data_IF_778615739509
#
_entry.id   IF_778615739509
#
_cell.length_a   1.000
_cell.length_b   1.000
_cell.length_c   1.000
_cell.angle_alpha   90.00
_cell.angle_beta   90.00
_cell.angle_gamma   90.00
#
_symmetry.space_group_name_H-M   'P 1'
#
loop_
_entity.id
_entity.type
_entity.pdbx_description
1 polymer ?
#
# COMPACT_ATOMS: atom_id res chain seq x y z
N UNK A 1 13.74 37.71 0.00
CA UNK A 1 12.02 36.55 0.44
C UNK A 1 11.87 36.45 -1.13
N UNK A 2 12.18 34.99 -0.95
CA UNK A 2 11.55 34.28 -2.20
C UNK A 2 11.74 32.48 -3.10
N UNK A 3 12.61 32.14 -1.78
CA UNK A 3 12.75 30.80 -2.31
C UNK A 3 12.04 29.83 -1.93
N UNK A 4 11.38 29.91 -0.94
CA UNK A 4 9.83 29.04 -0.70
C UNK A 4 9.00 28.78 -0.91
N UNK A 5 8.75 29.43 -2.05
CA UNK A 5 7.60 29.11 -2.54
C UNK A 5 7.54 28.41 -3.97
N UNK A 6 8.70 28.29 -4.32
CA UNK A 6 9.15 27.09 -5.54
C UNK A 6 8.97 25.85 -5.11
N UNK A 7 9.74 25.65 -3.71
CA UNK A 7 9.67 24.03 -3.06
C UNK A 7 8.36 23.51 -3.29
N UNK A 8 7.45 24.38 -2.77
CA UNK A 8 5.74 23.84 -2.62
C UNK A 8 5.17 23.84 -3.50
N UNK A 9 5.56 25.04 -4.84
CA UNK A 9 4.92 24.23 -6.07
C UNK A 9 5.15 23.41 -6.65
N UNK A 10 6.78 22.95 -6.96
CA UNK A 10 7.65 21.84 -6.89
C UNK A 10 6.92 20.34 -6.50
N UNK A 11 6.56 20.31 -5.61
CA UNK A 11 6.08 19.29 -4.58
C UNK A 11 4.65 19.25 -5.19
N UNK A 12 4.05 19.98 -5.19
CA UNK A 12 2.35 19.82 -6.35
C UNK A 12 2.55 19.29 -6.92
N UNK A 13 3.28 19.97 -8.03
CA UNK A 13 3.13 19.20 -9.45
C UNK A 13 4.03 17.99 -9.11
N UNK A 14 5.08 17.70 -8.91
CA UNK A 14 5.50 16.18 -8.79
C UNK A 14 4.27 15.31 -8.15
N UNK A 15 3.43 15.18 -7.33
CA UNK A 15 1.86 14.86 -6.79
C UNK A 15 1.26 14.78 -8.30
N UNK A 16 0.95 15.42 -9.04
CA UNK A 16 -0.30 15.91 -10.43
C UNK A 16 0.35 15.41 -11.75
N UNK A 17 1.63 15.08 -11.48
CA UNK A 17 1.96 14.68 -13.34
C UNK A 17 0.80 13.43 -13.73
N UNK A 18 -0.26 13.27 -14.35
CA UNK A 18 -0.69 12.79 -14.84
C UNK A 18 0.26 11.52 -15.41
N UNK A 19 0.15 10.02 -14.30
CA UNK A 19 0.35 8.52 -14.48
C UNK A 19 0.42 8.90 -16.80
N UNK A 20 1.51 8.86 -17.18
CA UNK A 20 1.57 8.31 -18.82
C UNK A 20 1.92 6.96 -18.44
N UNK A 21 1.05 5.87 -18.98
CA UNK A 21 1.62 4.30 -19.18
C UNK A 21 2.17 4.36 -19.89
N UNK A 22 3.93 4.12 -19.33
CA UNK A 22 5.13 3.77 -19.60
C UNK A 22 5.20 2.61 -19.63
N UNK A 23 5.57 1.80 -20.77
CA UNK A 23 5.70 0.39 -21.51
C UNK A 23 7.13 0.34 -20.84
N UNK A 24 7.39 -1.02 -19.57
CA UNK A 24 8.62 -1.12 -19.04
C UNK A 24 9.30 -1.48 -19.99
N UNK A 25 10.91 -0.75 -20.01
CA UNK A 25 11.41 -0.73 -21.41
C UNK A 25 12.86 -1.01 -20.89
N UNK A 26 13.62 -0.76 -19.86
CA UNK A 26 14.53 -0.40 -19.01
C UNK A 26 14.92 -1.46 -17.97
N UNK A 27 16.15 -1.67 -17.95
CA UNK A 27 17.30 -2.37 -16.79
C UNK A 27 17.56 -1.83 -16.07
N UNK A 28 17.86 -2.13 -14.72
CA UNK A 28 17.86 -1.39 -13.13
C UNK A 28 19.03 -0.56 -13.96
N UNK A 29 19.04 1.33 -13.49
CA UNK A 29 20.32 2.07 -13.80
C UNK A 29 21.41 1.41 -13.43
N UNK A 30 22.58 1.19 -13.86
CA UNK A 30 24.01 1.03 -13.85
C UNK A 30 24.46 1.95 -12.25
N UNK A 31 24.16 2.85 -12.11
CA UNK A 31 24.62 3.48 -11.23
C UNK A 31 24.08 3.14 -9.69
N UNK A 32 22.82 2.16 -9.40
CA UNK A 32 22.04 1.97 -8.32
C UNK A 32 23.29 1.50 -7.16
N UNK A 33 22.70 1.72 -6.15
CA UNK A 33 23.82 1.28 -5.00
C UNK A 33 23.58 -0.55 -4.92
N UNK A 34 24.70 -1.41 -4.77
CA UNK A 34 24.82 -2.53 -4.88
C UNK A 34 23.80 -3.45 -4.60
N UNK A 35 23.67 -3.21 -3.01
CA UNK A 35 22.64 -3.66 -1.63
C UNK A 35 21.13 -3.16 -3.16
N UNK A 36 20.71 -2.08 -3.17
CA UNK A 36 19.46 -1.95 -3.71
C UNK A 36 19.10 -2.36 -5.16
N UNK A 37 20.37 -2.91 -5.82
CA UNK A 37 20.24 -3.92 -7.24
C UNK A 37 19.93 -5.05 -6.71
N UNK A 38 20.55 -5.60 -5.64
CA UNK A 38 20.62 -7.28 -5.34
C UNK A 38 19.39 -7.35 -4.63
N UNK A 39 18.86 -6.13 -3.56
CA UNK A 39 17.44 -6.35 -3.05
C UNK A 39 16.25 -6.14 -4.33
N UNK A 40 16.63 -5.66 -5.21
CA UNK A 40 14.97 -5.62 -6.25
C UNK A 40 15.71 -7.09 -7.76
N UNK A 41 16.56 -7.42 -7.78
CA UNK A 41 16.56 -8.87 -8.88
C UNK A 41 16.59 -9.71 -7.58
N UNK A 42 16.80 -10.13 -6.74
CA UNK A 42 16.74 -10.97 -5.25
C UNK A 42 15.30 -11.27 -5.68
N UNK A 43 14.14 -10.53 -5.27
CA UNK A 43 12.85 -10.02 -5.26
C UNK A 43 12.83 -10.97 -6.26
N UNK A 44 12.70 -10.04 -7.75
CA UNK A 44 11.87 -10.31 -8.70
C UNK A 44 12.15 -12.06 -9.46
N UNK A 45 13.18 -12.68 -9.23
CA UNK A 45 13.69 -14.04 -9.11
C UNK A 45 12.91 -15.11 -8.33
N UNK A 46 12.49 -14.28 -7.24
CA UNK A 46 11.46 -15.31 -6.09
C UNK A 46 10.32 -16.25 -6.73
N UNK A 47 9.45 -16.72 -6.31
CA UNK A 47 8.61 -17.05 -6.79
C UNK A 47 6.87 -15.49 -6.41
N UNK A 48 6.51 -15.15 -6.46
CA UNK A 48 5.65 -14.14 -5.78
C UNK A 48 4.89 -14.29 -4.70
N UNK A 49 4.40 -15.75 -4.91
CA UNK A 49 3.60 -16.44 -3.49
C UNK A 49 4.44 -16.31 -2.26
N UNK A 50 5.60 -15.87 -2.94
CA UNK A 50 6.65 -16.49 -1.21
C UNK A 50 6.74 -14.84 -0.66
N UNK A 51 6.06 -13.44 -1.00
CA UNK A 51 5.95 -12.48 -0.56
C UNK A 51 4.53 -12.47 0.00
N UNK A 52 4.27 -11.95 1.20
CA UNK A 52 3.17 -12.37 2.04
C UNK A 52 1.99 -10.63 2.19
N UNK A 53 1.18 -10.57 2.59
CA UNK A 53 0.38 -9.21 2.11
C UNK A 53 0.79 -8.61 4.19
N UNK A 54 1.44 -8.70 4.66
CA UNK A 54 1.84 -7.77 5.73
C UNK A 54 2.53 -6.80 5.48
N UNK A 55 3.29 -6.02 6.56
CA UNK A 55 4.00 -4.59 6.46
C UNK A 55 5.21 -5.05 5.54
N UNK A 56 5.89 -6.02 5.64
CA UNK A 56 7.15 -6.49 4.97
C UNK A 56 6.92 -6.50 2.97
N UNK A 57 5.93 -7.60 3.03
CA UNK A 57 5.21 -8.15 1.49
C UNK A 57 5.29 -6.98 0.80
N UNK A 58 4.35 -6.23 1.58
CA UNK A 58 3.53 -4.67 0.73
C UNK A 58 4.04 -3.82 0.46
N UNK A 59 5.22 -3.09 1.86
CA UNK A 59 5.92 -2.17 1.28
C UNK A 59 7.50 -2.66 0.43
N UNK A 60 7.74 -3.71 0.40
CA UNK A 60 8.70 -4.01 -0.97
C UNK A 60 8.19 -4.14 -2.14
N UNK A 61 6.68 -4.81 -2.20
CA UNK A 61 5.70 -5.22 -3.55
C UNK A 61 5.81 -3.45 -3.99
N UNK A 62 5.48 -2.12 -2.97
CA UNK A 62 5.03 -0.92 -3.32
C UNK A 62 6.65 -0.53 -4.02
N UNK A 63 7.79 -0.56 -3.01
CA UNK A 63 9.17 -0.29 -4.11
C UNK A 63 9.18 -0.60 -5.46
N UNK A 64 8.97 -1.83 -5.25
CA UNK A 64 9.07 -2.55 -6.84
C UNK A 64 8.13 -1.90 -7.93
N UNK A 65 6.89 -1.40 -7.74
CA UNK A 65 5.93 -0.87 -8.31
C UNK A 65 6.15 0.73 -8.51
N UNK A 66 7.16 1.10 -7.90
CA UNK A 66 7.83 2.51 -7.70
C UNK A 66 9.15 2.77 -9.11
N UNK A 67 9.60 1.51 -8.87
CA UNK A 67 10.44 1.13 -9.72
C UNK A 67 9.88 1.02 -11.39
N UNK A 68 9.36 0.24 -11.19
CA UNK A 68 7.82 -0.14 -12.14
C UNK A 68 8.11 1.53 -13.00
N UNK A 69 7.45 2.27 -12.35
CA UNK A 69 7.25 3.34 -12.56
C UNK A 69 8.52 4.79 -13.33
N UNK A 70 9.07 4.22 -13.30
CA UNK A 70 10.57 4.73 -13.44
C UNK A 70 11.07 4.07 -14.83
N UNK A 71 10.35 2.61 -15.14
CA UNK A 71 10.21 1.66 -16.37
C UNK A 71 11.14 0.10 -16.51
N UNK A 72 11.53 -0.10 -14.82
CA UNK A 72 12.13 -1.22 -14.85
C UNK A 72 11.38 -1.94 -14.77
N UNK A 73 11.79 -3.27 -15.96
CA UNK A 73 10.80 -4.58 -16.16
C UNK A 73 10.51 -5.43 -15.73
N UNK A 74 9.86 -6.67 -15.74
CA UNK A 74 9.20 -7.34 -15.14
C UNK A 74 8.41 -7.51 -13.76
N UNK A 75 8.35 -5.99 -13.23
CA UNK A 75 7.96 -5.83 -12.25
C UNK A 75 6.09 -5.96 -12.28
N UNK A 76 5.69 -5.52 -13.88
CA UNK A 76 4.11 -5.70 -13.81
C UNK A 76 3.58 -7.31 -14.07
N UNK A 77 4.83 -8.21 -14.51
CA UNK A 77 4.55 -9.92 -14.60
C UNK A 77 4.05 -10.09 -13.18
N UNK A 78 5.49 -9.58 -12.10
CA UNK A 78 6.14 -9.98 -10.85
C UNK A 78 4.55 -9.76 -9.78
N UNK A 79 4.27 -8.46 -10.13
CA UNK A 79 3.12 -7.56 -8.85
C UNK A 79 1.51 -8.58 -9.46
N UNK A 80 1.42 -8.77 -11.08
CA UNK A 80 0.30 -9.51 -10.98
C UNK A 80 0.22 -10.76 -10.66
N UNK A 81 1.78 -11.41 -10.64
CA UNK A 81 1.40 -12.58 -10.24
C UNK A 81 1.56 -13.01 -8.42
N UNK A 82 1.99 -12.16 -7.95
CA UNK A 82 1.55 -11.94 -6.74
C UNK A 82 -0.22 -11.75 -6.34
N UNK A 83 -0.61 -10.76 -6.88
CA UNK A 83 -1.92 -10.32 -6.70
C UNK A 83 -3.02 -11.62 -6.86
N UNK A 84 -2.26 -12.20 -7.81
CA UNK A 84 -3.91 -13.82 -8.39
C UNK A 84 -3.51 -14.28 -7.51
N UNK A 85 -2.17 -14.99 -7.06
CA UNK A 85 -2.10 -15.76 -5.82
C UNK A 85 -2.69 -15.30 -4.28
N UNK A 86 -2.73 -14.23 -4.08
CA UNK A 86 -3.54 -13.70 -2.58
C UNK A 86 -5.02 -13.87 -2.83
N UNK A 87 -5.43 -13.24 -4.21
CA UNK A 87 -6.77 -13.68 -4.48
C UNK A 87 -7.48 -14.99 -4.25
N UNK A 88 -6.11 -16.16 -4.45
CA UNK A 88 -7.00 -17.05 -5.19
C UNK A 88 -6.67 -18.09 -3.06
N UNK A 89 -5.87 -17.40 -2.41
CA UNK A 89 -5.31 -18.08 -0.70
C UNK A 89 -6.66 -18.59 -0.15
N UNK A 90 -6.42 -19.50 0.40
CA UNK A 90 -7.77 -19.67 1.19
C UNK A 90 -7.57 -19.07 2.68
N UNK A 91 -7.01 -18.33 2.89
CA UNK A 91 -6.16 -17.79 4.25
C UNK A 91 -5.18 -16.78 4.36
N UNK A 92 -5.18 -16.60 5.68
CA UNK A 92 -3.97 -15.01 5.47
C UNK A 92 -2.38 -16.15 5.94
N UNK A 93 -1.55 -15.88 5.29
CA UNK A 93 -0.16 -16.52 5.53
C UNK A 93 0.35 -16.71 7.00
N UNK A 94 0.56 -17.79 7.12
CA UNK A 94 0.47 -17.74 8.64
C UNK A 94 1.64 -16.73 9.38
N UNK A 95 1.11 -16.28 9.89
CA UNK A 95 1.98 -14.84 10.72
C UNK A 95 1.37 -15.11 12.11
N UNK A 96 2.52 -15.33 12.79
CA UNK A 96 3.03 -15.25 14.08
C UNK A 96 3.26 -14.29 15.16
N UNK A 97 2.57 -13.03 14.53
CA UNK A 97 2.59 -11.91 15.33
C UNK A 97 1.49 -11.70 16.14
N UNK A 98 1.09 -10.26 16.59
CA UNK A 98 -0.27 -9.73 17.02
C UNK A 98 -1.54 -10.42 16.88
N UNK A 99 -2.51 -10.98 17.86
CA UNK A 99 -3.37 -11.39 17.54
C UNK A 99 -4.30 -11.02 16.77
N UNK A 100 -5.06 -10.50 15.78
CA UNK A 100 -5.98 -10.02 15.42
C UNK A 100 -7.28 -10.98 14.43
N UNK A 101 -8.69 -10.16 15.05
CA UNK A 101 -9.26 -10.96 13.87
C UNK A 101 -8.84 -11.04 12.05
N UNK A 102 -9.03 -12.46 11.82
CA UNK A 102 -9.51 -12.20 10.22
C UNK A 102 -10.45 -11.96 9.11
N UNK A 103 -10.55 -11.24 8.34
CA UNK A 103 -10.96 -10.35 7.68
C UNK A 103 -10.60 -10.77 5.92
N UNK A 104 -11.55 -9.77 5.15
CA UNK A 104 -11.27 -9.90 3.58
C UNK A 104 -11.27 -8.51 3.27
N UNK A 105 -10.45 -7.79 2.49
CA UNK A 105 -10.75 -6.76 1.68
C UNK A 105 -9.80 -7.00 0.27
N UNK A 106 -11.14 -6.88 -0.51
CA UNK A 106 -10.95 -7.40 -2.00
C UNK A 106 -11.10 -8.80 -2.72
N UNK A 107 -11.37 -9.23 -2.03
CA UNK A 107 -11.37 -10.58 -1.87
C UNK A 107 -10.06 -11.69 -1.17
N UNK A 108 -9.19 -10.30 -0.83
CA UNK A 108 -7.33 -10.83 -0.14
C UNK A 108 -7.81 -11.03 1.56
N UNK A 109 -7.51 -12.38 1.97
CA UNK A 109 -7.18 -12.80 3.56
C UNK A 109 -6.36 -11.82 4.30
N UNK A 110 -6.65 -10.93 5.33
CA UNK A 110 -5.98 -9.96 5.99
C UNK A 110 -6.61 -10.52 7.40
N UNK A 111 -5.74 -9.58 7.99
CA UNK A 111 -6.04 -9.39 9.43
C UNK A 111 -6.54 -8.34 10.02
N UNK A 112 -7.12 -7.57 10.82
CA UNK A 112 -6.95 -6.13 11.58
C UNK A 112 -5.82 -5.45 12.00
N UNK A 113 -4.71 -6.78 12.31
CA UNK A 113 -3.49 -5.75 12.39
C UNK A 113 -2.71 -4.84 11.14
N UNK A 114 -2.77 -3.69 12.16
CA UNK A 114 -2.19 -2.78 10.76
C UNK A 114 -1.06 -2.52 10.20
N UNK A 115 -0.15 -3.77 9.56
CA UNK A 115 0.33 -4.52 9.30
C UNK A 115 -0.19 -4.70 7.60
N UNK A 116 -0.79 -5.47 8.13
CA UNK A 116 -2.02 -5.62 7.14
C UNK A 116 -2.63 -4.45 5.84
N UNK A 117 -3.20 -3.21 6.86
CA UNK A 117 -2.87 -2.37 5.96
C UNK A 117 -2.37 -1.77 4.91
N UNK A 118 -1.27 -1.75 5.03
CA UNK A 118 0.18 -2.05 3.60
C UNK A 118 -0.24 -2.48 2.32
N UNK A 119 -1.27 -3.47 2.27
CA UNK A 119 -2.16 -3.74 1.34
C UNK A 119 -2.83 -3.31 0.28
N UNK A 120 -2.97 -1.93 0.82
CA UNK A 120 -3.77 -0.67 0.12
C UNK A 120 -2.31 -0.01 -0.95
N UNK A 121 -1.44 -0.43 -0.52
CA UNK A 121 -0.24 0.49 -0.93
C UNK A 121 0.31 0.16 -2.46
N UNK A 122 0.61 -1.17 -2.06
CA UNK A 122 0.88 -1.40 -4.07
C UNK A 122 -0.40 -2.25 -4.78
N UNK A 123 -1.40 -2.53 -4.42
CA UNK A 123 -2.49 -2.01 -4.65
C UNK A 123 -3.57 -0.76 -5.39
N UNK A 124 -3.20 -0.03 -4.59
CA UNK A 124 -3.26 1.00 -5.22
C UNK A 124 -2.35 1.78 -6.72
N UNK A 125 -0.95 1.32 -6.68
CA UNK A 125 -0.12 1.38 -7.18
C UNK A 125 -0.76 0.89 -8.65
N UNK A 126 -0.88 -0.86 -8.89
CA UNK A 126 -1.31 -1.11 -9.58
C UNK A 126 -2.37 -0.69 -10.32
N UNK A 127 -3.53 -0.08 -9.25
CA UNK A 127 -4.63 0.39 -9.91
C UNK A 127 -4.55 1.59 -10.87
N UNK A 128 -3.77 2.66 -10.15
CA UNK A 128 -3.23 4.11 -11.25
C UNK A 128 -2.51 3.41 -12.46
N UNK A 129 -1.34 2.65 -12.21
CA UNK A 129 -0.42 2.03 -13.65
C UNK A 129 -0.99 0.94 -13.97
N UNK A 130 -1.92 0.51 -14.19
CA UNK A 130 -2.12 -0.71 -14.75
C UNK A 130 -3.51 -0.87 -15.34
N UNK A 131 -4.39 0.20 -14.28
CA UNK A 131 -6.00 -0.29 -14.40
C UNK A 131 -6.60 -1.36 -14.06
N UNK A 132 -5.45 -1.98 -12.95
CA UNK A 132 -6.12 -3.24 -12.28
C UNK A 132 -7.53 -2.84 -11.84
N UNK A 133 -8.67 -3.83 -12.01
CA UNK A 133 -9.70 -3.32 -10.97
C UNK A 133 -9.65 -4.43 -10.15
N UNK A 134 -9.43 -5.12 -9.77
CA UNK A 134 -9.23 -6.25 -8.56
C UNK A 134 -8.44 -5.33 -7.49
N UNK A 135 -7.40 -4.98 -7.93
CA UNK A 135 -5.80 -4.16 -6.95
C UNK A 135 -7.10 -2.51 -6.43
N UNK A 136 -7.66 -1.72 -7.66
CA UNK A 136 -8.62 -1.09 -7.28
C UNK A 136 -9.83 -1.20 -5.85
N UNK A 137 -10.32 -2.29 -6.08
CA UNK A 137 -11.38 -3.37 -5.20
C UNK A 137 -10.89 -3.42 -3.69
N UNK A 138 -9.48 -3.68 -3.54
CA UNK A 138 -8.82 -3.93 -2.61
C UNK A 138 -8.23 -2.77 -1.59
N UNK A 139 -8.12 -1.81 -2.69
CA UNK A 139 -7.58 -0.29 -2.12
C UNK A 139 -8.85 -0.01 -1.19
N UNK A 140 -9.99 0.38 -2.09
CA UNK A 140 -11.50 0.61 -1.62
C UNK A 140 -11.63 -0.43 -0.34
N UNK A 141 -11.58 -0.86 -0.63
CA UNK A 141 -12.73 -2.39 0.70
C UNK A 141 -11.77 -2.13 1.70
N UNK A 142 -10.18 -2.28 1.66
CA UNK A 142 -9.31 -1.81 2.77
C UNK A 142 -9.50 -0.28 3.38
N UNK A 143 -9.81 0.75 2.92
CA UNK A 143 -10.30 2.35 3.44
C UNK A 143 -11.29 1.53 4.02
N UNK A 144 -12.75 0.91 3.88
CA UNK A 144 -13.92 0.42 4.47
C UNK A 144 -13.50 -0.29 5.92
N UNK A 145 -12.44 -1.00 5.47
CA UNK A 145 -12.13 -1.86 6.64
C UNK A 145 -11.65 -0.99 7.66
N UNK A 146 -10.78 -0.24 7.44
CA UNK A 146 -10.13 0.68 8.33
C UNK A 146 -11.05 1.49 9.18
N UNK A 147 -12.28 2.35 8.37
CA UNK A 147 -13.32 3.03 8.76
C UNK A 147 -14.05 2.15 10.11
N UNK A 148 -14.75 1.12 9.58
CA UNK A 148 -15.74 0.29 10.30
C UNK A 148 -15.35 -0.69 11.29
N UNK A 149 -14.77 -1.47 10.83
CA UNK A 149 -14.11 -2.50 11.31
C UNK A 149 -12.74 -2.76 12.36
N UNK A 150 -11.84 -1.99 11.73
CA UNK A 150 -10.67 -1.94 12.93
C UNK A 150 -11.25 -1.48 14.17
N UNK A 151 -10.31 -1.69 15.42
CA UNK A 151 -10.02 -1.04 16.62
C UNK A 151 -9.74 -0.04 17.09
N UNK A 152 -10.01 0.61 17.93
CA UNK A 152 -9.69 2.53 18.57
C UNK A 152 -10.04 2.56 19.75
N UNK A 153 -9.14 3.37 19.89
CA UNK A 153 -8.78 3.60 21.58
C UNK A 153 -9.77 4.57 21.84
N UNK A 154 -9.64 5.15 23.37
CA UNK A 154 -10.62 6.26 23.66
C UNK A 154 -10.67 7.84 22.89
N UNK A 155 -9.92 8.08 22.16
CA UNK A 155 -9.70 9.20 20.97
C UNK A 155 -10.10 8.45 19.81
N UNK A 156 -10.29 7.69 19.19
CA UNK A 156 -11.08 7.40 18.03
C UNK A 156 -9.79 6.96 17.09
N UNK A 157 -8.37 6.85 17.34
CA UNK A 157 -7.55 6.80 16.69
C UNK A 157 -7.46 4.95 16.81
N UNK A 158 -7.10 4.53 15.29
CA UNK A 158 -7.06 2.89 15.00
C UNK A 158 -5.52 2.18 16.09
N UNK A 159 -6.03 0.80 16.23
CA UNK A 159 -5.17 0.65 17.42
C UNK A 159 -4.29 -0.33 16.43
N UNK A 160 -3.39 -0.73 16.93
CA UNK A 160 -2.37 -1.63 16.26
C UNK A 160 -2.72 -2.86 15.69
N UNK A 161 -3.50 -3.68 16.95
CA UNK A 161 -4.60 -4.71 16.37
C UNK A 161 -5.49 -4.86 17.75
N UNK A 162 -6.45 -5.51 17.58
CA UNK A 162 -7.68 -6.25 17.83
C UNK A 162 -7.33 -5.41 19.51
N UNK A 163 -6.17 -6.10 20.08
CA UNK A 163 -5.88 -6.41 21.76
C UNK A 163 -4.89 -4.83 22.25
N UNK A 164 -4.38 -4.25 20.83
CA UNK A 164 -3.97 -3.03 21.65
C UNK A 164 -4.05 -1.79 22.31
N UNK A 165 -3.61 -1.59 23.42
CA UNK A 165 -3.53 -0.51 24.41
C UNK A 165 -3.11 1.11 23.86
N UNK A 166 -2.70 0.94 23.07
CA UNK A 166 -2.26 2.10 22.34
C UNK A 166 -1.78 2.19 21.37
N UNK A 167 -1.97 3.34 20.31
CA UNK A 167 -1.76 3.60 18.70
C UNK A 167 0.18 3.97 18.99
N UNK A 168 0.81 3.28 18.08
CA UNK A 168 1.92 3.64 17.34
C UNK A 168 2.45 4.26 16.23
N UNK A 169 3.16 4.86 16.06
CA UNK A 169 3.41 5.96 14.80
C UNK A 169 3.11 4.62 13.88
N UNK A 170 3.99 3.56 13.29
CA UNK A 170 3.67 2.88 12.21
C UNK A 170 2.21 2.71 11.73
N UNK A 171 1.14 2.58 13.18
CA UNK A 171 -0.30 2.12 12.56
C UNK A 171 -1.19 3.69 12.02
N UNK A 172 -0.43 4.61 12.30
CA UNK A 172 -0.48 6.03 12.00
C UNK A 172 -0.17 5.70 9.94
N UNK A 173 1.36 5.46 9.94
CA UNK A 173 1.62 5.21 8.59
C UNK A 173 0.61 4.22 7.50
N UNK A 174 0.61 3.35 8.31
CA UNK A 174 -0.17 2.00 7.49
C UNK A 174 -1.62 2.30 7.41
N UNK A 175 -2.61 2.86 8.69
CA UNK A 175 -3.63 2.99 8.28
C UNK A 175 -4.14 4.45 7.76
N UNK A 176 -3.41 5.54 7.80
CA UNK A 176 -3.70 6.83 7.30
C UNK A 176 -3.47 6.88 5.82
N UNK A 177 -2.48 6.15 5.12
CA UNK A 177 -1.91 6.01 3.56
C UNK A 177 -3.11 5.02 3.25
N UNK A 178 -3.30 3.87 4.03
CA UNK A 178 -4.29 3.07 3.20
C UNK A 178 -6.06 4.03 3.17
N UNK A 179 -6.44 4.65 3.90
CA UNK A 179 -6.98 5.43 3.89
C UNK A 179 -7.19 6.64 2.97
N UNK A 180 -6.35 6.77 2.72
CA UNK A 180 -5.63 8.29 1.36
C UNK A 180 -5.63 7.00 0.27
N UNK A 181 -5.77 5.88 -0.32
CA UNK A 181 -5.61 5.17 -1.54
C UNK A 181 -7.20 4.60 -1.65
N UNK A 182 -7.43 4.40 -0.73
CA UNK A 182 -9.18 4.53 -0.27
C UNK A 182 -9.76 6.00 -0.77
N UNK A 183 -9.51 6.82 -0.34
CA UNK A 183 -9.91 7.97 -0.81
C UNK A 183 -9.90 8.56 -2.05
N UNK A 184 -8.47 8.48 -2.95
CA UNK A 184 -8.57 8.75 -4.23
C UNK A 184 -8.77 7.66 -5.04
N UNK A 185 -9.37 6.36 -4.62
CA UNK A 185 -9.99 5.69 -5.54
C UNK A 185 -11.75 5.57 -5.35
N UNK A 186 -12.10 5.98 -4.01
CA UNK A 186 -13.85 6.28 -4.18
C UNK A 186 -14.00 7.10 -4.10
N UNK A 187 -14.92 7.59 -4.97
CA UNK A 187 -15.74 9.01 -5.26
C UNK A 187 -16.59 8.90 -4.13
N UNK A 188 -17.67 7.88 -3.11
CA UNK A 188 -18.95 7.84 -2.54
C UNK A 188 -18.26 7.86 -0.84
N UNK A 189 -17.10 7.91 -1.07
CA UNK A 189 -16.54 7.87 0.28
C UNK A 189 -15.28 8.42 0.82
N UNK A 190 -14.70 9.14 -0.59
CA UNK A 190 -12.92 9.84 -0.66
C UNK A 190 -13.26 10.60 0.36
N UNK A 191 -14.61 12.10 1.01
CA UNK A 191 -14.29 12.57 2.31
C UNK A 191 -14.10 12.12 3.21
N UNK A 192 -14.96 10.97 4.08
CA UNK A 192 -14.95 10.56 5.30
C UNK A 192 -13.61 9.79 5.21
N UNK A 193 -13.25 9.47 4.16
CA UNK A 193 -11.77 8.23 4.38
C UNK A 193 -10.59 9.15 4.34
N UNK A 194 -10.49 10.37 3.61
CA UNK A 194 -10.00 11.56 3.47
C UNK A 194 -10.03 12.57 5.26
N UNK A 195 -10.85 12.66 5.70
CA UNK A 195 -11.25 13.37 7.27
C UNK A 195 -10.79 12.14 8.17
N UNK A 196 -10.70 10.69 8.12
CA UNK A 196 -10.23 9.41 8.85
C UNK A 196 -8.35 9.47 8.90
N UNK A 197 -8.09 9.76 7.75
CA UNK A 197 -7.00 9.82 7.52
C UNK A 197 -6.00 10.67 8.01
N UNK A 198 -6.40 12.03 7.88
CA UNK A 198 -6.20 13.28 8.40
C UNK A 198 -6.23 13.55 10.44
N UNK A 199 -7.37 12.66 10.58
CA UNK A 199 -7.66 12.38 11.99
C UNK A 199 -6.44 12.07 12.77
N UNK A 200 -5.71 10.41 11.90
CA UNK A 200 -4.94 9.90 12.60
C UNK A 200 -3.40 10.37 12.45
N UNK A 201 -3.26 11.42 11.69
CA UNK A 201 -2.18 12.34 11.57
C UNK A 201 -1.72 13.82 12.60
N UNK A 202 -3.00 14.02 13.14
CA UNK A 202 -3.45 14.99 14.15
C UNK A 202 -2.84 14.99 15.38
N UNK A 203 -2.78 13.94 16.16
CA UNK A 203 -2.81 13.34 17.45
C UNK A 203 -1.49 12.65 17.71
#
# INVERSE_FOLDING_TARGET
MNKAITRRAALKAAALVPFVPQEARVDLPHDLPPGVRAIINTTLRRDPATLNTDWFGTVLMQGLLEWHRRGVKDVRAFSTAWLDHHLKSAGVSRYSGAKSREVTAGGIHVTTYAGHFGLAFPCYEMAVQFGDQRARRVCIEMGELILHQVARNRLGLVEHDDSGEFAIPDTCYFAGRALMSGSALDPGFQQVLREQAVFQLRT
#
